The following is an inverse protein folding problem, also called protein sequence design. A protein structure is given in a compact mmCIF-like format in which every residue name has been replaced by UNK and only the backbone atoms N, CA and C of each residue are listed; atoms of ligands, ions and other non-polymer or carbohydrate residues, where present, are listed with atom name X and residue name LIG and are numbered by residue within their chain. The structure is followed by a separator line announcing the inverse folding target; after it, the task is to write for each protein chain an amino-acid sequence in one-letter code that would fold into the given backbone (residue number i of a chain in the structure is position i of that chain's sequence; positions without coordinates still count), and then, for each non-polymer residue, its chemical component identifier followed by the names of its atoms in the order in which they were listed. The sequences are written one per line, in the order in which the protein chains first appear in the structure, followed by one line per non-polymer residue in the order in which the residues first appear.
data_IF_241186204584
#
_entry.id   IF_241186204584
#
_cell.length_a   1.000
_cell.length_b   1.000
_cell.length_c   1.000
_cell.angle_alpha   90.00
_cell.angle_beta   90.00
_cell.angle_gamma   90.00
#
_symmetry.space_group_name_H-M   'P 1'
#
loop_
_entity.id
_entity.type
_entity.pdbx_description
1 polymer ?
#
# COMPACT_ATOMS: atom_id res chain seq x y z
N UNK A 1 25.02 -2.30 6.72
CA UNK A 1 25.50 -2.95 4.94
C UNK A 1 24.36 -2.66 4.63
N UNK A 2 24.66 -1.56 3.46
CA UNK A 2 23.80 -1.65 2.16
C UNK A 2 24.40 -3.02 1.39
N UNK A 3 23.19 -3.75 0.87
CA UNK A 3 22.91 -4.77 -0.06
C UNK A 3 23.59 -4.17 -1.43
N UNK A 4 24.65 -4.84 -1.51
CA UNK A 4 25.60 -3.71 -3.01
C UNK A 4 24.77 -4.57 -4.13
N UNK A 5 23.57 -4.87 -4.21
CA UNK A 5 23.01 -5.55 -5.71
C UNK A 5 21.34 -6.28 -6.29
N UNK A 6 21.12 -5.31 -4.97
CA UNK A 6 19.43 -5.33 -4.88
C UNK A 6 19.48 -4.46 -6.51
N UNK A 7 18.49 -5.09 -7.52
CA UNK A 7 18.32 -4.34 -9.15
C UNK A 7 17.17 -3.53 -8.30
N UNK A 8 17.37 -2.33 -8.82
CA UNK A 8 16.14 -0.75 -8.59
C UNK A 8 15.24 -1.87 -9.82
N UNK A 9 13.89 -1.49 -9.96
CA UNK A 9 13.11 -1.28 -11.15
C UNK A 9 12.27 -0.13 -10.68
N UNK A 10 12.03 0.26 -11.64
CA UNK A 10 11.26 1.59 -11.79
C UNK A 10 10.06 1.77 -12.26
N UNK A 11 8.84 2.12 -11.43
CA UNK A 11 7.50 1.57 -12.05
C UNK A 11 7.35 2.95 -12.42
N UNK A 12 6.34 3.69 -13.77
CA UNK A 12 5.85 4.64 -14.06
C UNK A 12 4.48 4.31 -14.28
N UNK A 13 4.06 6.02 -13.64
CA UNK A 13 3.12 6.25 -13.38
C UNK A 13 1.45 5.50 -14.08
N UNK A 14 1.82 5.97 -15.25
CA UNK A 14 0.66 5.06 -16.24
C UNK A 14 0.47 4.22 -16.17
N UNK A 15 2.00 2.95 -15.61
CA UNK A 15 2.00 1.67 -15.38
C UNK A 15 1.24 1.35 -14.02
N UNK A 16 1.47 1.98 -13.13
CA UNK A 16 0.75 1.97 -11.37
C UNK A 16 -0.68 1.86 -11.68
N UNK A 17 -1.16 3.49 -12.32
CA UNK A 17 -2.28 3.28 -12.53
C UNK A 17 -2.85 1.99 -13.70
N UNK A 18 -2.79 1.58 -14.78
CA UNK A 18 -3.43 0.50 -14.78
C UNK A 18 -3.15 -0.57 -14.27
N UNK A 19 -2.05 -1.19 -13.41
CA UNK A 19 -1.95 -1.87 -12.53
C UNK A 19 -3.49 -2.10 -11.30
N UNK A 20 -2.99 -0.49 -10.99
CA UNK A 20 -4.39 -0.47 -10.30
C UNK A 20 -5.95 -1.06 -10.50
N UNK A 21 -6.11 -0.48 -11.95
CA UNK A 21 -7.70 -0.87 -12.72
C UNK A 21 -7.23 -2.53 -12.59
N UNK A 22 -6.38 -2.92 -13.25
CA UNK A 22 -6.24 -4.41 -13.04
C UNK A 22 -6.40 -5.26 -12.09
N UNK A 23 -5.94 -4.77 -10.85
CA UNK A 23 -6.12 -5.09 -9.75
C UNK A 23 -8.01 -4.82 -9.32
N UNK A 24 -8.75 -3.93 -9.52
CA UNK A 24 -10.17 -4.03 -9.17
C UNK A 24 -10.88 -4.63 -10.14
N UNK A 25 -10.73 -4.89 -11.63
CA UNK A 25 -11.16 -5.63 -12.28
C UNK A 25 -11.05 -7.50 -11.10
N UNK A 26 -9.87 -7.35 -11.18
CA UNK A 26 -9.78 -8.70 -10.40
C UNK A 26 -10.59 -9.02 -9.05
N UNK A 27 -10.24 -8.08 -8.43
CA UNK A 27 -11.42 -8.00 -7.29
C UNK A 27 -12.84 -8.13 -7.31
N UNK A 28 -13.27 -7.34 -8.67
CA UNK A 28 -15.02 -7.56 -8.75
C UNK A 28 -15.12 -8.73 -9.56
N UNK A 29 -14.47 -9.58 -10.45
CA UNK A 29 -14.30 -10.56 -11.04
C UNK A 29 -14.66 -11.68 -9.76
N UNK A 30 -13.61 -11.76 -8.96
CA UNK A 30 -13.96 -12.46 -7.90
C UNK A 30 -15.23 -13.04 -6.45
N UNK A 31 -16.35 -11.89 -7.20
CA UNK A 31 -17.64 -11.51 -6.49
C UNK A 31 -16.97 -10.86 -5.28
N UNK A 32 -15.89 -10.32 -5.17
CA UNK A 32 -16.10 -9.68 -3.48
C UNK A 32 -16.74 -8.12 -4.16
N UNK A 33 -17.23 -7.62 -3.23
CA UNK A 33 -18.02 -6.19 -3.18
C UNK A 33 -17.88 -5.98 -1.61
N UNK A 34 -16.47 -5.21 -1.69
CA UNK A 34 -16.01 -4.06 -0.40
C UNK A 34 -17.79 -3.18 -0.16
N UNK A 35 -17.49 -2.92 0.93
CA UNK A 35 -18.34 -1.86 1.39
C UNK A 35 -17.27 -0.27 2.18
N UNK A 36 -15.82 -1.16 2.60
CA UNK A 36 -15.12 0.17 2.58
C UNK A 36 -13.58 -0.23 2.23
N UNK A 37 -12.44 0.67 1.54
CA UNK A 37 -11.76 0.25 1.14
C UNK A 37 -10.38 1.18 2.21
N UNK A 38 -9.40 0.43 2.67
CA UNK A 38 -8.67 1.05 3.44
C UNK A 38 -7.55 1.19 2.54
N UNK A 39 -6.95 2.50 1.85
CA UNK A 39 -5.27 2.70 1.55
C UNK A 39 -4.09 2.73 2.73
N UNK A 40 -3.49 1.98 2.73
CA UNK A 40 -2.37 2.12 3.06
C UNK A 40 -1.38 3.41 3.02
N UNK A 41 -1.51 4.37 3.92
CA UNK A 41 -0.72 5.46 3.29
C UNK A 41 1.18 5.28 3.41
N UNK A 42 1.78 5.45 2.06
CA UNK A 42 1.56 6.22 0.66
C UNK A 42 0.69 5.39 -0.33
N UNK A 43 1.63 4.57 -0.71
CA UNK A 43 1.09 3.83 -2.13
C UNK A 43 -0.37 3.42 -2.41
N UNK A 44 -0.65 2.51 -1.56
CA UNK A 44 -1.95 2.10 -1.47
C UNK A 44 -3.12 3.16 -1.40
N UNK A 45 -2.87 4.52 -0.41
CA UNK A 45 -3.48 5.40 -0.80
C UNK A 45 -3.54 5.95 -2.08
N UNK A 46 -2.65 5.97 -2.80
CA UNK A 46 -2.70 5.73 -4.35
C UNK A 46 -3.38 4.92 -5.04
N UNK A 47 -3.07 3.76 -5.38
CA UNK A 47 -3.73 2.72 -5.70
C UNK A 47 -5.45 2.27 -5.49
N UNK A 48 -5.54 2.57 -4.06
CA UNK A 48 -6.99 2.99 -3.15
C UNK A 48 -7.69 3.50 -4.39
N UNK A 49 -7.38 4.59 -4.38
CA UNK A 49 -7.95 5.37 -5.29
C UNK A 49 -8.72 5.09 -6.78
N UNK A 50 -7.93 4.44 -7.33
CA UNK A 50 -8.13 4.16 -8.77
C UNK A 50 -9.11 2.61 -8.50
N UNK A 51 -8.71 1.70 -7.93
CA UNK A 51 -9.57 0.47 -7.07
C UNK A 51 -10.85 1.00 -6.87
N UNK A 52 -11.13 2.08 -5.44
CA UNK A 52 -12.59 2.43 -5.75
C UNK A 52 -13.30 3.31 -7.12
N UNK A 53 -12.50 4.12 -7.86
CA UNK A 53 -13.51 4.47 -8.87
C UNK A 53 -13.83 3.80 -10.09
N UNK A 54 -12.88 2.67 -10.23
CA UNK A 54 -13.33 1.58 -11.04
C UNK A 54 -14.09 0.70 -10.53
N UNK A 55 -14.02 0.22 -9.07
CA UNK A 55 -15.27 -0.28 -8.49
C UNK A 55 -16.61 0.35 -8.23
N UNK A 56 -16.76 1.53 -8.29
CA UNK A 56 -17.72 2.39 -8.64
C UNK A 56 -18.38 2.85 -9.64
N UNK A 57 -17.71 2.62 -10.90
CA UNK A 57 -17.87 2.35 -12.37
C UNK A 57 -18.61 1.33 -12.55
N UNK A 58 -17.97 0.43 -12.19
CA UNK A 58 -18.71 -1.25 -12.04
C UNK A 58 -20.25 -1.04 -10.98
N UNK A 59 -20.57 -0.59 -10.74
CA UNK A 59 -21.76 -0.55 -9.70
C UNK A 59 -21.54 -0.76 -7.76
N UNK A 60 -20.17 -0.76 -7.99
CA UNK A 60 -20.16 -1.47 -6.43
C UNK A 60 -19.79 0.26 -5.34
N UNK A 61 -20.96 0.17 -4.54
CA UNK A 61 -20.80 1.52 -3.92
C UNK A 61 -20.03 1.25 -2.58
N UNK A 62 -18.87 1.78 -2.30
CA UNK A 62 -17.91 2.18 -1.62
C UNK A 62 -17.62 3.14 -0.86
N UNK A 63 -17.33 2.91 0.12
CA UNK A 63 -16.09 4.05 1.37
C UNK A 63 -14.97 4.01 0.89
N UNK A 64 -14.17 4.83 0.92
CA UNK A 64 -12.89 5.12 0.84
C UNK A 64 -12.05 5.97 1.91
N UNK A 65 -11.00 5.10 2.82
CA UNK A 65 -10.27 5.98 3.70
C UNK A 65 -8.70 5.46 3.68
N UNK A 66 -7.66 6.56 3.75
CA UNK A 66 -6.36 6.54 4.34
C UNK A 66 -6.10 6.59 5.25
N UNK A 67 -5.22 5.51 5.90
CA UNK A 67 -4.87 5.45 6.84
C UNK A 67 -3.25 5.18 6.91
N UNK A 68 -2.70 5.62 7.91
CA UNK A 68 -0.92 5.91 8.12
C UNK A 68 -0.82 4.47 8.91
N UNK A 69 0.36 3.78 8.82
CA UNK A 69 1.38 3.06 9.73
C UNK A 69 2.61 4.07 9.69
N UNK A 70 3.09 3.74 11.27
CA UNK A 70 4.26 4.31 11.65
C UNK A 70 5.07 3.83 12.59
N UNK A 71 6.70 3.65 12.59
CA UNK A 71 7.25 3.27 13.49
C UNK A 71 7.67 4.06 14.96
N UNK A 72 7.45 3.12 15.75
CA UNK A 72 8.50 4.36 17.06
C UNK A 72 10.36 4.11 16.41
N UNK A 73 10.66 5.42 16.46
CA UNK A 73 12.16 5.28 16.34
C UNK A 73 12.15 5.11 14.80
N UNK A 74 13.81 5.48 14.47
CA UNK A 74 14.07 4.79 13.19
C UNK A 74 15.15 3.81 13.22
N UNK A 75 13.70 2.80 13.26
CA UNK A 75 14.41 1.39 13.23
C UNK A 75 15.14 1.10 12.01
N UNK A 76 16.40 0.37 12.07
CA UNK A 76 16.90 -0.48 10.64
C UNK A 76 15.98 -1.62 9.84
N UNK A 77 15.21 -2.12 9.33
CA UNK A 77 14.56 -2.73 8.30
C UNK A 77 14.65 -4.13 9.38
N UNK A 78 15.67 -4.98 9.81
CA UNK A 78 16.09 -5.70 10.90
C UNK A 78 15.07 -5.99 12.16
N UNK A 79 15.16 -3.91 12.65
CA UNK A 79 14.60 -4.48 13.75
C UNK A 79 13.19 -3.66 13.83
N UNK A 80 12.49 -4.10 12.18
CA UNK A 80 11.14 -3.87 12.29
C UNK A 80 10.53 -5.25 12.10
N UNK A 81 11.03 -6.52 11.38
CA UNK A 81 11.19 -7.79 11.40
C UNK A 81 11.28 -8.15 13.13
N UNK A 82 12.04 -7.50 13.87
CA UNK A 82 11.92 -8.34 15.25
C UNK A 82 10.74 -7.57 16.12
N UNK A 83 10.10 -6.49 15.56
CA UNK A 83 9.56 -6.29 16.60
C UNK A 83 7.82 -5.51 15.60
N UNK A 84 7.19 -6.62 15.23
CA UNK A 84 6.27 -5.80 14.96
C UNK A 84 4.95 -4.85 15.72
N UNK A 85 4.62 -5.25 16.74
CA UNK A 85 4.20 -4.39 17.59
C UNK A 85 4.90 -3.30 17.73
N UNK A 86 5.37 -2.54 17.38
CA UNK A 86 5.65 -1.23 17.55
C UNK A 86 5.78 -0.72 16.44
N UNK A 87 4.82 -1.09 15.12
CA UNK A 87 4.02 -0.44 14.04
C UNK A 87 2.77 -0.01 14.70
N UNK A 88 2.52 1.69 14.77
CA UNK A 88 1.56 2.24 15.34
C UNK A 88 0.59 2.41 13.98
N UNK A 89 -0.78 2.83 14.03
CA UNK A 89 -1.78 2.83 13.19
C UNK A 89 -2.32 3.93 13.24
N UNK A 90 -2.97 5.00 12.49
CA UNK A 90 -3.29 6.06 12.70
C UNK A 90 -4.42 6.57 11.59
N UNK A 91 -5.60 6.73 11.66
CA UNK A 91 -6.34 7.33 11.15
C UNK A 91 -7.74 5.86 11.00
N UNK A 92 -7.46 5.67 12.00
CA UNK A 92 -8.62 4.90 12.40
C UNK A 92 -10.40 4.79 12.55
N UNK A 93 -10.12 6.05 13.23
CA UNK A 93 -11.53 6.52 14.01
C UNK A 93 -12.96 6.04 13.14
N UNK A 94 -12.46 6.92 11.86
CA UNK A 94 -13.64 7.04 11.31
C UNK A 94 -14.35 5.15 10.88
N UNK A 95 -13.39 4.42 10.61
CA UNK A 95 -13.61 3.32 10.51
C UNK A 95 -14.57 2.58 12.27
N UNK A 96 -13.76 2.85 13.13
CA UNK A 96 -14.20 2.21 14.19
C UNK A 96 -15.82 2.53 14.94
N UNK A 97 -16.06 3.82 14.43
CA UNK A 97 -16.96 4.64 14.22
C UNK A 97 -18.47 4.11 13.00
N UNK A 98 -17.80 3.48 12.03
CA UNK A 98 -18.92 3.07 10.92
C UNK A 98 -18.90 1.61 10.08
N UNK A 99 -17.45 0.78 10.99
CA UNK A 99 -17.90 -0.50 10.60
C UNK A 99 -19.03 -1.79 11.36
N UNK A 100 -18.88 -2.59 10.62
CA UNK A 100 -19.85 -3.55 11.02
C UNK A 100 -19.95 -4.75 10.76
N UNK A 101 -20.41 -5.91 12.10
CA UNK A 101 -19.80 -7.28 11.49
C UNK A 101 -19.95 -8.16 9.56
N UNK A 102 -20.87 -7.00 9.51
CA UNK A 102 -21.70 -7.55 8.16
C UNK A 102 -21.08 -7.23 6.95
N UNK A 103 -20.20 -5.84 7.05
CA UNK A 103 -19.47 -5.17 6.17
C UNK A 103 -18.33 -6.01 5.57
N UNK A 104 -18.15 -5.86 4.69
CA UNK A 104 -16.83 -6.51 3.39
C UNK A 104 -15.72 -5.29 3.95
N UNK A 105 -14.40 -5.15 4.03
CA UNK A 105 -13.31 -4.35 4.21
C UNK A 105 -11.87 -5.32 3.15
N UNK A 106 -11.99 -3.81 2.41
CA UNK A 106 -10.66 -4.30 1.26
C UNK A 106 -9.58 -3.67 2.10
N UNK A 107 -8.80 -3.88 2.51
CA UNK A 107 -7.15 -3.23 2.67
C UNK A 107 -6.48 -3.28 1.20
N UNK A 108 -5.58 -1.81 1.06
CA UNK A 108 -4.99 -2.32 -0.46
C UNK A 108 -3.64 -1.40 0.36
N UNK A 109 -2.50 -1.90 -0.31
CA UNK A 109 -1.56 -0.87 -0.59
C UNK A 109 -1.08 -1.29 -1.85
N UNK A 110 0.67 -0.81 -1.98
CA UNK A 110 1.03 -0.94 -3.48
C UNK A 110 2.27 -1.77 -3.69
N UNK A 111 2.80 -2.12 -2.58
CA UNK A 111 3.56 -3.76 -2.34
C UNK A 111 3.24 -4.02 -0.85
N UNK A 112 2.90 -5.17 -1.16
CA UNK A 112 2.80 -6.44 0.17
C UNK A 112 4.57 -7.48 -0.09
N UNK A 113 5.09 -6.56 1.31
CA UNK A 113 6.31 -7.19 1.10
C UNK A 113 6.45 -8.23 2.75
N UNK A 114 6.65 -7.49 4.16
CA UNK A 114 7.06 -8.34 5.32
C UNK A 114 5.99 -8.49 5.49
N UNK A 115 4.65 -7.53 4.93
CA UNK A 115 2.73 -8.16 5.60
C UNK A 115 2.99 -7.28 6.92
N UNK A 116 3.93 -6.91 7.51
CA UNK A 116 3.46 -6.57 8.93
C UNK A 116 2.42 -5.24 9.05
N UNK A 117 2.37 -4.33 8.16
CA UNK A 117 1.62 -3.23 8.06
C UNK A 117 -0.29 -3.88 7.58
N UNK A 118 0.00 -4.46 7.57
CA UNK A 118 -1.14 -5.16 6.86
C UNK A 118 -2.07 -5.93 8.22
N UNK A 119 -0.86 -6.51 8.48
CA UNK A 119 -1.23 -7.41 10.46
C UNK A 119 -1.68 -6.55 11.12
N UNK A 120 -0.82 -5.28 11.55
CA UNK A 120 -0.96 -4.15 12.23
C UNK A 120 -2.23 -3.42 12.17
N UNK A 121 -2.89 -3.03 11.09
CA UNK A 121 -4.20 -2.90 10.52
C UNK A 121 -5.13 -3.43 11.03
N UNK A 122 -5.10 -4.54 10.75
CA UNK A 122 -6.48 -5.93 10.97
C UNK A 122 -6.00 -6.10 12.31
N UNK A 123 -4.66 -6.17 13.27
CA UNK A 123 -4.99 -6.47 15.05
C UNK A 123 -5.64 -5.11 15.15
N UNK A 124 -5.02 -3.92 15.19
CA UNK A 124 -5.56 -2.72 15.48
C UNK A 124 -7.00 -2.55 15.05
N UNK A 125 -7.96 -3.20 14.19
CA UNK A 125 -9.24 -3.19 13.71
C UNK A 125 -9.76 -3.85 14.54
N UNK A 126 -9.32 -5.74 15.04
CA UNK A 126 -9.76 -6.01 15.74
C UNK A 126 -10.42 -5.72 17.28
N UNK A 127 -8.94 -5.23 17.82
CA UNK A 127 -9.09 -5.22 18.76
C UNK A 127 -9.86 -3.76 19.42
N UNK A 128 -10.59 -2.81 18.46
CA UNK A 128 -11.18 -1.58 18.50
C UNK A 128 -12.74 -1.77 18.38
N UNK A 129 -13.20 -2.80 17.29
CA UNK A 129 -14.36 -3.00 16.36
C UNK A 129 -14.63 -4.01 17.43
N UNK A 130 -14.02 -4.72 17.73
CA UNK A 130 -14.38 -5.93 18.97
C UNK A 130 -15.67 -6.77 18.07
N UNK A 131 -16.65 -6.73 18.48
CA UNK A 131 -17.92 -7.55 17.93
C UNK A 131 -18.42 -6.83 16.35
N UNK A 132 -18.05 -5.94 16.51
CA UNK A 132 -18.68 -5.00 14.76
C UNK A 132 -17.26 -5.36 13.53
N UNK A 133 -16.15 -6.63 14.10
CA UNK A 133 -15.08 -6.01 13.29
C UNK A 133 -15.77 -6.73 12.20
N UNK A 134 -15.22 -6.73 10.58
CA UNK A 134 -15.84 -7.06 9.85
C UNK A 134 -15.61 -8.59 9.39
N UNK A 135 -16.55 -9.71 9.25
CA UNK A 135 -16.05 -10.79 9.10
C UNK A 135 -15.14 -11.34 8.09
N UNK A 136 -15.36 -10.28 6.80
CA UNK A 136 -14.73 -10.35 5.35
C UNK A 136 -13.80 -9.33 5.53
N UNK A 137 -12.35 -9.61 5.52
CA UNK A 137 -11.37 -9.13 5.20
C UNK A 137 -10.27 -9.17 4.04
N UNK A 138 -10.04 -8.62 3.01
CA UNK A 138 -9.51 -8.79 2.32
C UNK A 138 -8.40 -7.98 1.87
N UNK A 139 -7.51 -8.03 1.49
CA UNK A 139 -6.08 -7.81 0.88
C UNK A 139 -5.69 -7.65 -0.51
N UNK A 140 -5.59 -6.52 -1.19
CA UNK A 140 -5.05 -6.31 -2.54
C UNK A 140 -3.79 -5.06 -2.59
N UNK A 141 -3.00 -5.94 -3.36
CA UNK A 141 -1.46 -4.92 -4.05
C UNK A 141 -2.00 -5.00 -5.73
N UNK A 142 -1.01 -4.64 -6.26
CA UNK A 142 -0.38 -4.62 -7.28
C UNK A 142 0.77 -5.32 -7.09
N UNK A 143 1.66 -5.26 -6.33
CA UNK A 143 3.17 -6.05 -6.20
C UNK A 143 2.73 -6.84 -4.44
N UNK A 144 3.68 -8.25 -5.04
CA UNK A 144 3.75 -9.05 -3.64
C UNK A 144 5.29 -9.63 -3.53
N UNK A 145 5.97 -9.14 -2.72
CA UNK A 145 7.05 -10.15 -2.62
C UNK A 145 7.15 -11.33 -1.66
N UNK A 146 7.17 -12.76 -2.51
CA UNK A 146 6.62 -13.97 -1.95
C UNK A 146 7.75 -14.06 -0.25
N UNK A 147 9.53 -13.86 -1.05
CA UNK A 147 10.45 -14.14 -0.12
C UNK A 147 11.07 -13.21 0.92
N UNK A 148 10.03 -12.03 1.03
CA UNK A 148 9.94 -11.04 1.95
C UNK A 148 8.35 -11.46 2.80
N UNK A 149 8.00 -12.06 2.91
CA UNK A 149 6.64 -12.18 3.89
C UNK A 149 6.92 -12.97 4.89
N UNK A 150 6.86 -12.28 6.19
CA UNK A 150 7.05 -12.82 7.34
C UNK A 150 5.74 -12.73 8.21
N UNK A 151 4.46 -12.49 7.71
CA UNK A 151 3.51 -12.13 8.46
C UNK A 151 2.89 -13.55 8.63
N UNK A 152 2.87 -14.49 7.47
CA UNK A 152 2.22 -15.44 7.40
C UNK A 152 0.98 -15.18 6.48
N UNK A 153 0.62 -13.98 6.20
CA UNK A 153 -0.99 -14.03 5.52
C UNK A 153 0.23 -13.83 4.42
N UNK A 154 -1.10 -14.39 3.04
CA UNK A 154 -0.70 -13.80 1.80
C UNK A 154 -1.68 -12.91 1.37
N UNK A 155 -1.37 -11.80 0.49
CA UNK A 155 -2.15 -11.08 0.15
C UNK A 155 -3.59 -11.82 -1.03
N UNK A 156 -4.91 -11.17 -0.47
CA UNK A 156 -6.06 -12.27 -1.35
C UNK A 156 -5.97 -11.84 -2.84
N UNK A 157 -5.33 -11.02 -3.34
CA UNK A 157 -5.57 -10.28 -4.26
C UNK A 157 -4.08 -9.70 -4.62
N UNK A 158 -3.49 -9.89 -5.68
CA UNK A 158 -2.25 -9.40 -6.62
C UNK A 158 -2.03 -9.85 -8.05
N UNK A 159 -1.23 -8.98 -8.59
CA UNK A 159 -0.89 -8.93 -10.11
C UNK A 159 0.38 -9.69 -9.99
N UNK A 160 1.31 -9.00 -10.06
CA UNK A 160 2.75 -9.55 -10.17
C UNK A 160 3.51 -10.00 -8.52
N UNK A 161 4.37 -10.80 -8.82
CA UNK A 161 5.73 -11.01 -7.97
C UNK A 161 6.83 -11.11 -8.09
N UNK A 162 7.42 -10.68 -7.13
CA UNK A 162 8.77 -9.66 -7.12
C UNK A 162 9.90 -9.28 -6.32
N UNK A 163 11.10 -9.68 -6.37
CA UNK A 163 11.21 -9.76 -5.19
C UNK A 163 13.05 -8.29 -5.28
N UNK A 164 12.58 -7.58 -6.95
CA UNK A 164 13.34 -6.62 -6.71
C UNK A 164 13.23 -5.47 -6.00
N UNK A 165 13.87 -3.81 -5.41
CA UNK A 165 13.27 -3.01 -5.22
C UNK A 165 12.62 -1.90 -6.13
N UNK A 166 10.99 -1.99 -6.28
CA UNK A 166 10.22 -1.17 -6.81
C UNK A 166 10.54 0.46 -6.61
N UNK A 167 10.52 1.02 -7.20
CA UNK A 167 11.19 2.24 -6.81
C UNK A 167 9.65 2.93 -7.73
N UNK A 168 8.31 3.37 -6.62
CA UNK A 168 7.38 3.93 -7.48
C UNK A 168 6.95 5.44 -8.05
N UNK A 169 6.55 5.92 -8.88
CA UNK A 169 6.60 7.16 -9.03
C UNK A 169 6.29 8.02 -8.54
N UNK A 170 5.72 7.91 -7.34
CA UNK A 170 6.26 9.27 -5.95
C UNK A 170 7.05 8.99 -4.97
N UNK A 171 7.78 8.06 -5.45
CA UNK A 171 9.49 8.16 -4.55
C UNK A 171 10.33 8.72 -5.22
N UNK A 172 10.78 9.64 -4.04
CA UNK A 172 12.32 10.23 -4.37
C UNK A 172 13.42 9.81 -3.41
N UNK A 173 12.81 9.80 -2.43
CA UNK A 173 13.80 9.42 -1.01
C UNK A 173 14.50 8.15 -1.49
N UNK A 174 15.82 7.98 -1.56
CA UNK A 174 16.35 6.77 -1.38
C UNK A 174 17.30 6.57 -2.88
N UNK A 175 16.78 7.91 -3.86
CA UNK A 175 17.33 7.84 -5.61
C UNK A 175 18.59 8.94 -5.59
N UNK A 176 19.09 8.77 -6.17
CA UNK A 176 20.48 9.44 -6.49
C UNK A 176 20.22 10.41 -7.53
N UNK A 177 20.96 11.83 -7.26
CA UNK A 177 20.55 13.06 -8.72
C UNK A 177 20.29 12.41 -10.01
N UNK A 178 21.19 10.93 -10.23
CA UNK A 178 21.28 10.93 -11.86
C UNK A 178 20.26 9.82 -11.91
N UNK A 179 19.89 9.05 -11.10
CA UNK A 179 18.68 8.48 -11.26
C UNK A 179 17.58 9.29 -11.13
N UNK A 180 17.23 10.28 -10.47
CA UNK A 180 16.18 10.95 -10.52
C UNK A 180 16.34 11.95 -12.06
N UNK A 181 17.35 12.14 -12.75
CA UNK A 181 17.52 12.76 -14.14
C UNK A 181 16.78 11.83 -14.88
N UNK A 182 18.03 10.29 -15.20
CA UNK A 182 17.49 9.00 -15.60
C UNK A 182 16.18 9.00 -16.02
N UNK A 183 15.51 8.77 -14.47
CA UNK A 183 14.00 8.04 -14.94
C UNK A 183 12.78 9.08 -14.82
N UNK A 184 13.29 10.35 -13.90
CA UNK A 184 12.04 11.06 -13.50
C UNK A 184 12.55 12.71 -14.26
N UNK A 185 12.40 12.75 -15.34
CA UNK A 185 12.99 14.13 -15.98
C UNK A 185 12.28 15.35 -15.53
N UNK A 186 11.10 15.19 -15.88
CA UNK A 186 10.37 16.07 -15.61
C UNK A 186 10.54 16.63 -14.09
N UNK A 187 10.86 15.58 -13.23
CA UNK A 187 10.74 15.97 -11.62
C UNK A 187 12.66 16.59 -11.43
N UNK A 188 13.14 15.91 -12.09
CA UNK A 188 14.61 16.69 -12.07
C UNK A 188 14.32 18.33 -12.87
N UNK A 189 13.96 18.46 -14.03
CA UNK A 189 13.73 19.69 -14.29
C UNK A 189 13.08 20.65 -13.31
N UNK A 190 11.75 20.10 -12.75
CA UNK A 190 11.07 20.73 -11.51
C UNK A 190 12.56 21.22 -10.45
N UNK A 191 13.15 19.88 -9.68
CA UNK A 191 14.10 19.97 -8.88
C UNK A 191 15.43 21.22 -8.85
N UNK A 192 15.65 21.40 -10.54
CA UNK A 192 16.93 22.04 -10.52
C UNK A 192 16.73 23.92 -10.50
N UNK A 193 15.34 24.04 -10.59
CA UNK A 193 15.00 25.75 -10.66
C UNK A 193 15.13 25.82 -8.82
N UNK A 194 15.37 25.02 -8.24
CA UNK A 194 15.22 25.22 -6.78
C UNK A 194 17.11 25.82 -6.64
N UNK A 195 17.62 25.27 -6.98
CA UNK A 195 19.13 25.51 -6.88
C UNK A 195 19.35 26.48 -7.56
N UNK A 196 18.77 27.12 -8.37
CA UNK A 196 19.15 28.52 -8.95
C UNK A 196 18.88 29.49 -8.21
N UNK A 197 17.74 29.40 -7.21
CA UNK A 197 17.22 30.76 -6.51
C UNK A 197 17.64 30.75 -5.02
N UNK A 198 19.08 29.79 -4.22
CA UNK A 198 20.01 29.94 -3.26
C UNK A 198 21.75 30.45 -3.88
#
# INVERSE_FOLDING_TARGET
VQDVNVKKQFIEEEQLLEEAFKLAVTIFDSGFRPDFIVGIWRGGSTVGIYVQECLQYLGVNTDHISIRTSYRGQPSYGELVDNPERIRVHGLQYLFENLNRGDKLLIVDDVFSSGYNVEAVITRLKAKCRRNMPEEVRVGVPYYKPDKNLSGRKPDYFLHTTEDWLVLPYELQGLTPEEIVQHKPDVADILSTIQQGA
#
